data_IF_632882324563
#
_entry.id   IF_632882324563
#
_cell.length_a   1.000
_cell.length_b   1.000
_cell.length_c   1.000
_cell.angle_alpha   90.00
_cell.angle_beta   90.00
_cell.angle_gamma   90.00
#
_symmetry.space_group_name_H-M   'P 1'
#
loop_
_entity.id
_entity.type
_entity.pdbx_description
1 polymer ?
#
# COMPACT_ATOMS: atom_id res chain seq x y z
N UNK A 1 21.56 -17.13 -7.95
CA UNK A 1 20.42 -16.64 -7.84
C UNK A 1 20.63 -14.95 -7.85
N UNK A 2 19.98 -14.82 -9.40
CA UNK A 2 19.91 -13.45 -9.53
C UNK A 2 19.06 -12.51 -8.69
N UNK A 3 20.06 -11.21 -8.28
CA UNK A 3 19.43 -10.11 -7.18
C UNK A 3 18.53 -9.45 -7.87
N UNK A 4 16.88 -8.90 -7.97
CA UNK A 4 16.35 -8.13 -8.30
C UNK A 4 16.96 -6.60 -7.25
N UNK A 5 17.51 -5.65 -7.80
CA UNK A 5 17.81 -4.56 -6.76
C UNK A 5 16.94 -3.58 -7.10
N UNK A 6 16.63 -3.14 -5.49
CA UNK A 6 15.33 -2.20 -5.58
C UNK A 6 16.48 -0.80 -5.23
N UNK A 7 16.70 0.01 -5.48
CA UNK A 7 17.77 1.22 -4.75
C UNK A 7 16.94 2.50 -3.76
N UNK A 8 15.57 2.11 -3.95
CA UNK A 8 14.63 2.57 -3.47
C UNK A 8 14.04 1.80 -1.83
N UNK A 9 14.66 0.88 -2.18
CA UNK A 9 14.40 -0.36 -1.03
C UNK A 9 15.71 0.13 0.08
N UNK A 10 16.72 0.31 -0.59
CA UNK A 10 17.70 0.90 0.04
C UNK A 10 17.57 1.41 1.24
N UNK A 11 17.11 2.49 1.33
CA UNK A 11 16.70 3.63 2.32
C UNK A 11 15.98 3.10 3.42
N UNK A 12 15.20 2.56 2.94
CA UNK A 12 13.93 1.37 3.71
C UNK A 12 14.93 0.44 4.79
N UNK A 13 15.89 -0.36 4.15
CA UNK A 13 16.57 -1.37 4.89
C UNK A 13 17.42 -0.68 5.56
N UNK A 14 18.23 0.27 5.34
CA UNK A 14 19.21 1.02 5.97
C UNK A 14 19.14 1.70 7.08
N UNK A 15 17.89 2.49 6.93
CA UNK A 15 17.19 2.75 8.62
C UNK A 15 17.28 1.81 9.34
N UNK A 16 18.39 1.57 10.19
CA UNK A 16 18.35 0.61 10.54
C UNK A 16 17.89 1.17 12.19
N UNK A 17 17.78 1.89 12.66
CA UNK A 17 16.79 2.70 13.56
C UNK A 17 15.17 2.03 13.47
N UNK A 18 14.99 1.46 14.32
CA UNK A 18 12.99 1.27 14.39
C UNK A 18 12.57 2.75 14.85
N UNK A 19 12.68 3.67 13.89
CA UNK A 19 11.41 4.58 14.04
C UNK A 19 10.22 3.76 13.83
N UNK A 20 9.40 3.92 14.62
CA UNK A 20 8.12 3.35 14.99
C UNK A 20 7.21 2.90 14.02
N UNK A 21 6.20 2.53 14.09
CA UNK A 21 5.44 1.53 13.28
C UNK A 21 4.62 2.82 12.73
N UNK A 22 5.38 2.89 10.89
CA UNK A 22 4.56 4.30 10.42
C UNK A 22 3.36 3.70 10.31
N UNK A 23 2.53 2.40 10.09
CA UNK A 23 0.82 2.91 10.16
C UNK A 23 0.48 3.03 11.48
N UNK A 24 1.52 2.94 12.69
CA UNK A 24 0.82 3.37 14.03
C UNK A 24 0.85 4.75 14.02
N UNK A 25 1.79 5.82 13.56
CA UNK A 25 2.01 7.06 13.97
C UNK A 25 1.81 8.00 12.30
N UNK A 26 1.16 7.47 11.13
CA UNK A 26 0.84 8.28 10.30
C UNK A 26 -0.49 8.77 10.90
N UNK A 27 -1.60 7.62 10.90
CA UNK A 27 -2.86 7.72 11.57
C UNK A 27 -3.03 8.64 12.55
N UNK A 28 -2.08 9.21 13.51
CA UNK A 28 -2.42 10.23 14.76
C UNK A 28 -2.40 11.38 14.44
N UNK A 29 -1.42 11.86 13.19
CA UNK A 29 -1.61 13.17 12.60
C UNK A 29 -3.22 13.58 11.57
N UNK A 30 -3.10 14.95 11.79
CA UNK A 30 -4.14 15.05 10.94
C UNK A 30 -3.88 15.18 9.46
N UNK A 31 -2.79 15.54 9.02
CA UNK A 31 -2.36 16.19 7.83
C UNK A 31 -2.47 14.08 7.01
N UNK A 32 -3.61 13.83 6.49
CA UNK A 32 -3.56 13.03 5.48
C UNK A 32 -2.88 13.26 4.29
N UNK A 33 -2.66 14.44 3.57
CA UNK A 33 -2.05 14.87 2.24
C UNK A 33 -0.59 14.28 2.49
N UNK A 34 0.25 14.71 3.89
CA UNK A 34 1.58 14.68 3.76
C UNK A 34 1.17 13.12 4.22
N UNK A 35 0.66 12.29 4.78
CA UNK A 35 1.36 10.75 5.47
C UNK A 35 0.33 9.99 4.27
N UNK A 36 0.03 10.53 3.13
CA UNK A 36 -0.86 9.87 1.93
C UNK A 36 -1.67 9.09 2.59
N UNK A 37 -2.86 9.63 3.59
CA UNK A 37 -4.04 8.60 4.03
C UNK A 37 -5.34 8.77 3.29
N UNK A 38 -5.28 8.18 2.18
CA UNK A 38 -6.85 8.76 1.70
C UNK A 38 -8.00 8.22 2.03
N UNK A 39 -8.22 7.71 2.93
CA UNK A 39 -9.55 7.03 3.86
C UNK A 39 -9.37 6.65 5.22
N UNK A 40 -9.89 7.22 5.76
CA UNK A 40 -10.17 7.26 7.41
C UNK A 40 -11.68 6.26 7.83
N UNK A 41 -11.49 5.39 8.12
CA UNK A 41 -12.55 4.01 8.53
C UNK A 41 -12.63 4.39 9.97
N UNK A 42 -13.65 3.25 10.17
CA UNK A 42 -13.79 3.11 12.10
C UNK A 42 -12.76 2.33 12.58
N UNK A 43 -12.25 1.13 12.44
CA UNK A 43 -11.10 0.85 12.66
C UNK A 43 -10.03 0.07 11.91
N UNK A 44 -10.83 0.78 10.54
CA UNK A 44 -9.17 0.32 8.92
C UNK A 44 -9.04 1.65 8.44
N UNK A 45 -8.14 1.88 7.86
CA UNK A 45 -7.85 3.32 7.11
C UNK A 45 -7.24 3.04 5.22
N UNK A 46 -7.16 3.42 4.73
CA UNK A 46 -6.35 3.10 3.54
C UNK A 46 -5.18 4.01 3.08
N UNK A 47 -4.14 3.89 2.67
CA UNK A 47 -2.90 4.62 2.32
C UNK A 47 -2.76 4.25 1.31
N UNK A 48 -1.94 5.10 0.38
CA UNK A 48 -1.01 4.85 -0.54
C UNK A 48 0.40 4.16 0.25
N UNK A 49 0.55 3.28 -0.62
CA UNK A 49 2.45 2.90 -0.16
C UNK A 49 3.62 3.66 -0.63
N UNK A 50 4.19 4.17 0.11
CA UNK A 50 5.35 5.47 -0.24
C UNK A 50 6.24 4.62 -1.03
N UNK A 51 6.20 3.08 -0.99
CA UNK A 51 7.70 2.22 -2.16
C UNK A 51 6.40 1.50 -2.73
N UNK A 52 5.96 1.98 -3.99
CA UNK A 52 5.05 0.79 -4.42
C UNK A 52 5.40 0.44 -5.48
N UNK A 53 4.42 -0.75 -5.28
CA UNK A 53 4.99 -1.81 -6.67
C UNK A 53 4.89 -1.39 -8.03
N UNK A 54 3.24 -0.79 -7.93
CA UNK A 54 3.04 0.07 -9.21
C UNK A 54 2.46 1.28 -8.59
N UNK A 55 2.12 2.47 -9.48
CA UNK A 55 1.35 3.55 -9.27
C UNK A 55 -0.07 3.14 -9.10
N UNK A 56 -0.46 4.11 -8.04
CA UNK A 56 -1.59 3.48 -7.24
C UNK A 56 -1.53 2.58 -6.09
N UNK A 57 -0.59 1.90 -5.74
CA UNK A 57 -0.22 0.41 -5.21
C UNK A 57 -0.61 1.07 -3.72
N UNK A 58 -2.18 0.52 -3.22
CA UNK A 58 -2.64 1.05 -1.50
C UNK A 58 -2.30 -0.26 -1.09
N UNK A 59 -2.38 0.08 0.54
CA UNK A 59 -2.68 -0.23 1.82
C UNK A 59 -3.85 -0.19 2.57
N UNK A 60 -4.45 -1.49 2.67
CA UNK A 60 -5.28 -1.33 3.89
C UNK A 60 -4.64 -2.31 5.26
N UNK A 61 -5.04 -1.17 6.49
CA UNK A 61 -4.22 -1.60 7.72
C UNK A 61 -5.70 -1.31 9.04
N UNK A 62 -5.56 -1.68 10.06
CA UNK A 62 -6.39 -1.89 11.07
C UNK A 62 -5.33 -0.68 11.67
N UNK A 63 -6.05 0.69 12.90
CA UNK A 63 -4.96 1.33 13.71
C UNK A 63 -5.17 0.86 14.94
N UNK A 64 -5.17 -0.34 15.14
CA UNK A 64 -4.72 -1.39 16.02
C UNK A 64 -2.65 -2.12 15.38
N UNK A 65 -2.59 -2.03 16.36
CA UNK A 65 -0.52 -2.39 16.06
C UNK A 65 -0.48 -3.85 16.71
N UNK A 66 -1.53 -4.49 15.65
CA UNK A 66 -1.49 -6.18 15.57
C UNK A 66 -0.48 -7.15 13.76
N UNK A 67 0.29 -7.71 14.23
CA UNK A 67 0.78 -8.62 13.24
C UNK A 67 0.10 -9.63 12.71
N UNK A 68 -1.16 -10.20 13.60
CA UNK A 68 -1.70 -11.68 13.70
C UNK A 68 -2.67 -11.55 12.59
N UNK A 69 -2.95 -12.09 11.65
CA UNK A 69 -4.62 -11.82 11.08
C UNK A 69 -5.88 -12.61 12.30
N UNK A 70 -5.34 -13.34 12.94
CA UNK A 70 -6.12 -14.08 14.03
C UNK A 70 -6.20 -13.36 15.53
N UNK A 71 -5.53 -12.34 15.34
CA UNK A 71 -6.14 -11.08 16.53
C UNK A 71 -7.24 -9.80 16.01
N UNK A 72 -8.02 -10.33 14.48
CA UNK A 72 -8.95 -8.97 14.50
C UNK A 72 -10.01 -9.59 14.97
N UNK A 73 -10.97 -8.30 15.23
CA UNK A 73 -11.83 -8.94 15.07
C UNK A 73 -12.93 -8.82 14.17
N UNK A 74 -13.97 -9.46 14.18
CA UNK A 74 -15.11 -9.78 13.18
C UNK A 74 -15.37 -8.29 12.49
N UNK A 75 -15.39 -7.41 13.51
CA UNK A 75 -15.93 -5.82 12.87
C UNK A 75 -14.81 -5.57 11.88
N UNK A 76 -13.33 -5.60 12.67
CA UNK A 76 -12.55 -5.16 11.86
C UNK A 76 -12.14 -6.06 10.61
N UNK A 77 -12.56 -6.96 10.66
CA UNK A 77 -11.64 -8.06 9.47
C UNK A 77 -13.04 -7.97 8.11
N UNK A 78 -14.06 -7.75 8.56
CA UNK A 78 -15.33 -7.33 7.78
C UNK A 78 -14.94 -5.81 7.01
N UNK A 79 -14.82 -4.59 7.79
CA UNK A 79 -14.46 -3.11 7.52
C UNK A 79 -12.52 -3.36 6.75
N UNK A 80 -12.14 -4.06 7.06
CA UNK A 80 -10.71 -4.07 6.01
C UNK A 80 -11.00 -4.98 4.71
N UNK A 81 -12.15 -5.85 4.44
CA UNK A 81 -12.51 -6.50 3.26
C UNK A 81 -13.29 -5.16 2.63
N UNK A 82 -14.30 -4.75 3.32
CA UNK A 82 -15.35 -3.45 2.81
C UNK A 82 -14.04 -2.43 2.35
N UNK A 83 -13.13 -2.00 2.94
CA UNK A 83 -12.26 -0.68 2.41
C UNK A 83 -11.04 -1.85 1.36
N UNK A 84 -11.07 -2.34 1.11
CA UNK A 84 -10.48 -3.03 -0.16
C UNK A 84 -11.27 -3.11 -1.67
N UNK A 85 -12.36 -3.35 -1.08
CA UNK A 85 -13.85 -3.43 -1.89
C UNK A 85 -13.33 -1.84 -2.37
N UNK A 86 -13.48 -1.22 -1.51
CA UNK A 86 -13.55 0.56 -1.85
C UNK A 86 -12.17 1.08 -3.17
N UNK A 87 -11.22 0.71 -2.77
CA UNK A 87 -9.83 0.88 -2.95
C UNK A 87 -9.90 -0.07 -4.48
N UNK A 88 -10.17 -0.90 -4.41
CA UNK A 88 -10.37 -1.51 -5.93
C UNK A 88 -11.47 -0.83 -6.74
N UNK A 89 -12.54 -0.15 -6.29
CA UNK A 89 -13.68 0.47 -6.94
C UNK A 89 -12.87 1.99 -7.31
N UNK A 90 -12.25 2.69 -6.46
CA UNK A 90 -11.11 3.50 -6.92
C UNK A 90 -10.52 3.41 -7.87
N UNK A 91 -9.57 2.22 -7.57
CA UNK A 91 -8.33 2.40 -8.73
C UNK A 91 -9.42 1.85 -9.89
N UNK A 92 -10.06 1.17 -10.19
CA UNK A 92 -10.80 1.23 -11.02
C UNK A 92 -11.35 2.02 -11.83
N UNK A 93 -11.49 3.04 -10.94
CA UNK A 93 -12.53 4.34 -11.71
C UNK A 93 -11.24 5.15 -12.15
N UNK A 94 -9.99 5.37 -11.48
CA UNK A 94 -9.03 6.66 -11.43
C UNK A 94 -8.04 6.00 -12.75
N UNK A 95 -7.69 4.63 -12.53
CA UNK A 95 -6.44 4.26 -12.73
C UNK A 95 -6.33 3.53 -14.25
N UNK A 96 -8.15 2.81 -14.26
CA UNK A 96 -8.50 1.97 -15.18
C UNK A 96 -7.40 0.48 -15.57
N UNK A 97 -7.03 -0.39 -14.23
CA UNK A 97 -6.42 -0.90 -14.67
C UNK A 97 -6.72 -2.36 -15.46
N UNK A 98 -6.35 -3.36 -15.70
CA UNK A 98 -6.70 -4.51 -16.44
C UNK A 98 -6.95 -5.75 -15.35
N UNK A 99 -6.44 -5.78 -13.97
CA UNK A 99 -6.45 -6.49 -13.28
C UNK A 99 -5.66 -6.09 -11.68
N UNK A 100 -6.02 -6.83 -10.76
CA UNK A 100 -5.28 -6.71 -9.23
C UNK A 100 -4.67 -7.75 -8.97
N UNK A 101 -3.40 -7.63 -8.18
CA UNK A 101 -3.15 -8.41 -6.99
C UNK A 101 -3.32 -7.65 -5.62
N UNK A 102 -4.40 -8.38 -4.73
CA UNK A 102 -4.12 -8.63 -3.69
C UNK A 102 -3.22 -9.45 -2.70
N UNK A 103 -3.39 -8.44 -1.35
CA UNK A 103 -2.87 -10.11 -0.23
C UNK A 103 -2.21 -9.36 1.06
N UNK A 104 -1.68 -10.20 1.66
CA UNK A 104 -0.98 -9.77 2.99
C UNK A 104 0.52 -10.15 3.24
N UNK A 105 1.08 -9.93 3.42
CA UNK A 105 2.61 -10.84 3.59
C UNK A 105 2.25 -11.02 5.45
N UNK A 106 2.51 -12.45 5.72
CA UNK A 106 2.52 -12.56 7.72
C UNK A 106 3.78 -12.99 7.77
N UNK A 107 4.93 -12.76 8.39
CA UNK A 107 5.57 -12.44 9.05
C UNK A 107 7.30 -12.41 7.82
N UNK A 108 8.28 -12.04 8.56
CA UNK A 108 9.32 -12.01 7.95
C UNK A 108 9.77 -12.50 6.57
N UNK A 109 9.28 -13.89 6.26
CA UNK A 109 10.19 -15.26 5.70
C UNK A 109 8.94 -15.06 4.55
N UNK A 110 7.95 -14.60 4.72
CA UNK A 110 7.24 -14.01 3.57
C UNK A 110 7.13 -12.66 2.64
N UNK A 111 8.13 -11.64 3.20
CA UNK A 111 8.68 -10.11 2.91
C UNK A 111 7.99 -9.54 3.32
N UNK A 112 7.09 -9.34 4.37
CA UNK A 112 7.23 -8.40 4.96
C UNK A 112 8.17 -7.66 5.69
N UNK A 113 7.85 -6.26 5.28
CA UNK A 113 8.87 -5.10 5.43
C UNK A 113 8.34 -4.30 6.33
N UNK A 114 7.18 -4.68 7.08
CA UNK A 114 6.54 -4.38 8.53
C UNK A 114 5.98 -5.47 8.74
N UNK A 115 6.64 -6.42 9.61
CA UNK A 115 6.30 -7.80 10.25
C UNK A 115 5.28 -8.03 11.16
N UNK A 116 5.15 -6.94 11.94
CA UNK A 116 4.48 -6.61 13.37
C UNK A 116 2.84 -5.64 13.10
N UNK A 117 2.65 -5.17 11.94
CA UNK A 117 1.70 -4.20 11.91
C UNK A 117 0.78 -4.92 10.15
N UNK A 118 -0.56 -5.71 10.76
CA UNK A 118 -0.99 -6.07 9.57
C UNK A 118 -1.63 -5.16 8.70
N UNK A 119 -1.34 -5.90 7.23
CA UNK A 119 -1.87 -5.02 6.08
C UNK A 119 -2.23 -5.67 4.65
N UNK A 120 -2.99 -5.41 4.09
CA UNK A 120 -3.65 -6.03 2.52
C UNK A 120 -3.00 -5.12 1.93
N UNK A 121 -2.23 -5.47 1.04
CA UNK A 121 -1.69 -4.83 -0.46
C UNK A 121 -3.12 -4.63 -1.13
N UNK A 122 -3.03 -4.04 -1.81
CA UNK A 122 -4.15 -3.93 -3.17
C UNK A 122 -3.07 -3.28 -4.49
N UNK A 123 -2.74 -3.64 -5.07
CA UNK A 123 -1.80 -3.12 -6.53
C UNK A 123 -2.50 -3.64 -7.41
N UNK A 124 -2.72 -2.66 -8.68
CA UNK A 124 -3.49 -2.14 -9.63
C UNK A 124 -2.17 -2.73 -10.70
N UNK A 125 -2.69 -3.75 -11.96
CA UNK A 125 -1.95 -4.12 -12.80
C UNK A 125 -2.35 -3.60 -14.15
N UNK A 126 -1.75 -3.30 -14.87
CA UNK A 126 -1.95 -3.21 -15.93
C UNK A 126 -0.65 -4.33 -17.49
N UNK A 127 -1.42 -4.42 -18.65
CA UNK A 127 -0.74 -5.00 -19.55
C UNK A 127 0.54 -4.39 -20.13
N UNK A 128 1.68 -5.29 -19.89
CA UNK A 128 3.24 -4.44 -19.72
C UNK A 128 3.45 -3.46 -18.56
N UNK A 129 2.79 -3.78 -17.24
CA UNK A 129 3.16 -2.77 -16.49
C UNK A 129 5.44 -3.44 -15.93
N UNK A 130 5.23 -4.30 -16.45
CA UNK A 130 6.60 -4.45 -16.52
C UNK A 130 7.56 -4.57 -17.69
N UNK A 131 8.73 -3.83 -17.63
CA UNK A 131 9.60 -3.73 -18.85
C UNK A 131 10.74 -4.80 -18.50
N UNK A 132 11.85 -4.39 -19.94
CA UNK A 132 13.28 -5.17 -19.47
C UNK A 132 13.67 -4.28 -18.65
N UNK A 133 13.68 -3.06 -17.68
CA UNK A 133 14.49 -2.80 -17.08
C UNK A 133 14.83 -3.61 -15.94
N UNK A 134 14.14 -4.47 -14.87
CA UNK A 134 14.08 -5.10 -14.46
C UNK A 134 15.36 -6.41 -14.44
N UNK A 135 15.21 -6.67 -15.58
CA UNK A 135 15.84 -7.69 -16.38
C UNK A 135 17.52 -6.77 -16.24
N UNK A 136 17.63 -6.21 -17.40
CA UNK A 136 18.55 -5.61 -17.42
C UNK A 136 19.77 -4.51 -16.28
N UNK A 137 18.76 -3.71 -15.57
CA UNK A 137 19.27 -3.00 -14.68
C UNK A 137 18.69 -2.43 -13.16
N UNK A 138 18.34 -4.20 -12.69
CA UNK A 138 17.24 -4.69 -11.63
C UNK A 138 16.47 -3.46 -11.26
N UNK A 139 15.89 -2.17 -12.06
CA UNK A 139 15.16 -1.40 -12.40
C UNK A 139 13.56 -1.16 -12.55
N UNK A 140 13.05 -0.88 -12.05
CA UNK A 140 11.38 -0.29 -11.83
C UNK A 140 11.24 0.95 -12.13
N UNK A 141 10.42 0.71 -13.30
CA UNK A 141 10.18 2.52 -13.84
C UNK A 141 9.04 2.35 -13.32
N UNK A 142 8.89 3.72 -12.21
CA UNK A 142 7.56 3.79 -11.79
C UNK A 142 6.82 5.29 -12.53
N UNK A 143 5.72 5.18 -13.77
CA UNK A 143 5.40 6.12 -14.48
C UNK A 143 4.96 7.67 -14.02
N UNK A 144 4.49 7.46 -12.48
CA UNK A 144 3.62 8.38 -11.21
C UNK A 144 4.32 8.09 -10.63
N UNK A 145 4.18 10.23 -10.43
CA UNK A 145 4.84 10.58 -8.71
C UNK A 145 3.66 10.05 -7.53
N UNK A 146 3.89 10.06 -6.24
CA UNK A 146 3.41 9.75 -5.44
C UNK A 146 2.31 10.84 -5.15
N UNK A 147 2.86 12.00 -5.35
CA UNK A 147 1.91 13.27 -4.88
C UNK A 147 0.88 13.28 -6.06
N UNK A 148 1.08 13.45 -7.04
CA UNK A 148 0.16 13.19 -8.34
C UNK A 148 -0.82 11.66 -8.45
N UNK A 149 -0.35 10.68 -7.38
CA UNK A 149 -1.40 9.32 -7.44
C UNK A 149 -1.90 9.70 -6.64
N UNK A 150 -1.51 10.10 -5.27
CA UNK A 150 -2.57 11.13 -4.24
C UNK A 150 -3.42 11.68 -4.63
N UNK A 151 -2.87 12.82 -5.37
CA UNK A 151 -4.36 13.61 -5.69
C UNK A 151 -4.94 12.85 -6.30
N UNK A 152 -4.89 12.41 -7.82
CA UNK A 152 -5.84 11.91 -8.55
C UNK A 152 -6.70 10.60 -7.81
N UNK A 153 -6.28 10.19 -6.48
CA UNK A 153 -7.05 9.19 -6.05
C UNK A 153 -7.48 9.64 -5.04
N UNK A 154 -7.26 10.90 -4.55
CA UNK A 154 -8.25 11.61 -3.27
C UNK A 154 -9.17 11.99 -4.54
N UNK A 155 -9.28 12.69 -5.10
CA UNK A 155 -10.27 13.47 -6.42
C UNK A 155 -11.35 12.27 -6.53
N UNK A 156 -10.92 11.21 -6.86
CA UNK A 156 -11.86 9.88 -7.28
C UNK A 156 -12.81 9.81 -6.26
N UNK A 157 -12.07 9.38 -4.79
CA UNK A 157 -12.90 9.55 -4.10
C UNK A 157 -14.11 9.82 -3.43
N UNK A 158 -14.05 11.24 -3.91
CA UNK A 158 -15.36 12.45 -3.93
C UNK A 158 -16.32 11.62 -4.98
N UNK A 159 -15.62 11.20 -6.24
CA UNK A 159 -16.83 10.85 -6.97
C UNK A 159 -17.49 9.56 -6.78
N UNK A 160 -16.86 8.46 -6.19
CA UNK A 160 -17.29 7.23 -6.11
C UNK A 160 -18.02 7.17 -4.53
N UNK A 161 -18.34 8.03 -3.29
CA UNK A 161 -18.75 7.94 -2.31
C UNK A 161 -19.91 8.36 -1.52
#
# INVERSE_FOLDING_TARGET
>A
MEHLWAPWRAEYILQTEKVGCFLCEKPKETNDETNLILHRGKSNFIILNSFPYNPGHLLVAPYRHIGNLDALTDEEAKEQFDLVKLGLRLLAEVTKPTGFNMGMNLGKVAGAGLDDHLHTHVVPRWQGDTNFMPVISNTKVLSEALAASYKKLKDGLRIIA
#
